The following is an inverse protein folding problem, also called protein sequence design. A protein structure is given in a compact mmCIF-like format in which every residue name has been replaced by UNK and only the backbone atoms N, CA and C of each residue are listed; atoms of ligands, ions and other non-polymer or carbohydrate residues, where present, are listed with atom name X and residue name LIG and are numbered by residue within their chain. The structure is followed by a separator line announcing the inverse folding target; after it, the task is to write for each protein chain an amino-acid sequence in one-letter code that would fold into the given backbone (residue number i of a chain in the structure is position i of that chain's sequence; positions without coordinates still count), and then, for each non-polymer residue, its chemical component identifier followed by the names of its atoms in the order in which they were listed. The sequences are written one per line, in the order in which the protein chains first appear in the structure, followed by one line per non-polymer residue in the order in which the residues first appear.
data_IF_162444269966
#
_entry.id   IF_162444269966
#
_cell.length_a   1.000
_cell.length_b   1.000
_cell.length_c   1.000
_cell.angle_alpha   90.00
_cell.angle_beta   90.00
_cell.angle_gamma   90.00
#
_symmetry.space_group_name_H-M   'P 1'
#
loop_
_entity.id
_entity.type
_entity.pdbx_description
1 polymer ?
#
# COMPACT_ATOMS: atom_id res chain seq x y z
N UNK A 1 1.99 -20.38 -9.89
CA UNK A 1 2.32 -18.39 -10.17
C UNK A 1 1.35 -18.09 -10.90
N UNK A 2 0.57 -18.51 -12.05
CA UNK A 2 0.04 -17.72 -12.87
C UNK A 2 -1.36 -16.99 -12.39
N UNK A 3 -1.97 -18.54 -11.47
CA UNK A 3 -3.01 -17.93 -11.23
C UNK A 3 -3.54 -16.74 -10.32
N UNK A 4 -2.57 -16.67 -9.49
CA UNK A 4 -2.45 -15.18 -8.57
C UNK A 4 -1.93 -13.79 -9.33
N UNK A 5 -1.83 -14.05 -10.35
CA UNK A 5 -1.31 -13.06 -11.66
C UNK A 5 -2.85 -12.55 -12.13
N UNK A 6 -3.38 -14.20 -12.39
CA UNK A 6 -4.68 -13.52 -12.87
C UNK A 6 -5.87 -13.46 -12.24
N UNK A 7 -5.77 -12.99 -10.73
CA UNK A 7 -6.89 -13.18 -9.74
C UNK A 7 -6.52 -11.33 -9.53
N UNK A 8 -5.09 -10.51 -9.14
CA UNK A 8 -4.64 -9.47 -9.12
C UNK A 8 -5.35 -8.84 -10.69
N UNK A 9 -5.52 -9.51 -11.62
CA UNK A 9 -5.53 -8.40 -12.63
C UNK A 9 -7.23 -8.37 -12.66
N UNK A 10 -7.78 -9.58 -12.35
CA UNK A 10 -9.12 -9.56 -12.34
C UNK A 10 -9.46 -8.25 -11.26
N UNK A 11 -9.20 -8.45 -10.06
CA UNK A 11 -9.36 -7.91 -9.16
C UNK A 11 -8.97 -5.90 -9.36
N UNK A 12 -7.87 -5.80 -10.13
CA UNK A 12 -8.14 -4.21 -10.71
C UNK A 12 -8.72 -3.76 -12.14
N UNK A 13 -8.85 -4.64 -12.42
CA UNK A 13 -10.24 -4.52 -13.54
C UNK A 13 -11.58 -4.38 -13.24
N UNK A 14 -11.96 -5.29 -11.77
CA UNK A 14 -13.11 -4.75 -10.91
C UNK A 14 -13.18 -3.72 -10.66
N UNK A 15 -12.20 -3.44 -9.93
CA UNK A 15 -11.63 -1.68 -9.11
C UNK A 15 -11.99 -0.83 -10.05
N UNK A 16 -11.18 -0.63 -11.44
CA UNK A 16 -11.40 0.46 -12.61
C UNK A 16 -12.90 0.25 -12.60
N UNK A 17 -13.66 -0.97 -13.18
CA UNK A 17 -14.98 -0.70 -13.81
C UNK A 17 -15.96 0.03 -12.69
N UNK A 18 -15.60 -0.74 -10.98
CA UNK A 18 -16.13 0.46 -10.00
C UNK A 18 -15.97 1.51 -10.09
N UNK A 19 -14.98 1.89 -10.28
CA UNK A 19 -14.77 3.54 -9.72
C UNK A 19 -14.76 4.45 -10.95
N UNK A 20 -14.69 3.74 -12.14
CA UNK A 20 -15.74 4.21 -13.00
C UNK A 20 -16.99 4.53 -13.50
N UNK A 21 -18.03 3.93 -11.93
CA UNK A 21 -19.10 4.00 -12.61
C UNK A 21 -19.76 4.77 -11.05
N UNK A 22 -18.71 5.76 -9.94
CA UNK A 22 -18.79 5.91 -8.94
C UNK A 22 -20.05 6.91 -8.55
N UNK A 23 -19.89 7.99 -9.65
CA UNK A 23 -21.02 8.81 -9.84
C UNK A 23 -22.26 8.41 -9.83
N UNK A 24 -22.64 7.06 -10.51
CA UNK A 24 -23.89 6.41 -9.89
C UNK A 24 -24.95 6.18 -8.60
N UNK A 25 -23.66 5.76 -7.81
CA UNK A 25 -23.78 5.03 -6.77
C UNK A 25 -23.02 6.15 -5.58
N UNK A 26 -23.43 7.38 -5.21
CA UNK A 26 -22.32 7.92 -4.10
C UNK A 26 -21.88 7.20 -2.80
N UNK A 27 -23.53 7.10 -2.25
CA UNK A 27 -23.60 6.25 -1.14
C UNK A 27 -23.04 5.14 -1.37
N UNK A 28 -23.02 4.48 -1.55
CA UNK A 28 -22.09 2.94 -1.79
C UNK A 28 -21.02 3.40 -2.25
N UNK A 29 -20.49 4.43 -2.76
CA UNK A 29 -19.05 4.39 -3.04
C UNK A 29 -18.11 5.83 -1.71
N UNK A 30 -19.26 5.86 -1.17
CA UNK A 30 -18.68 6.63 -0.27
C UNK A 30 -18.35 5.57 1.06
N UNK A 31 -19.16 4.55 1.61
CA UNK A 31 -19.26 3.40 2.27
C UNK A 31 -18.11 2.65 1.68
N UNK A 32 -17.55 2.13 0.57
CA UNK A 32 -17.03 1.32 0.34
C UNK A 32 -15.49 2.03 -0.03
N UNK A 33 -15.54 3.02 -0.33
CA UNK A 33 -13.61 4.07 -0.39
C UNK A 33 -13.33 4.17 0.80
N UNK A 34 -14.61 3.92 2.20
CA UNK A 34 -13.67 4.25 3.22
C UNK A 34 -13.93 3.16 4.21
N UNK A 35 -14.86 2.11 3.85
CA UNK A 35 -14.58 0.68 4.67
C UNK A 35 -13.63 -0.39 4.63
N UNK A 36 -13.55 -0.67 2.59
CA UNK A 36 -12.73 -1.54 2.12
C UNK A 36 -11.37 -1.33 2.14
N UNK A 37 -10.91 0.09 2.24
CA UNK A 37 -8.94 0.10 2.69
C UNK A 37 -8.40 -0.43 4.38
N UNK A 38 -9.20 -0.09 5.30
CA UNK A 38 -8.74 -1.10 6.73
C UNK A 38 -8.61 -2.53 6.42
N UNK A 39 -9.95 -3.02 5.69
CA UNK A 39 -10.01 -4.61 5.56
C UNK A 39 -8.34 -5.20 4.58
N UNK A 40 -8.35 -4.15 3.23
CA UNK A 40 -7.41 -4.59 2.64
C UNK A 40 -6.34 -4.54 3.39
N UNK A 41 -5.63 -3.44 4.30
CA UNK A 41 -4.73 -3.27 5.03
C UNK A 41 -4.57 -4.03 5.89
N UNK A 42 -5.55 -4.39 6.90
CA UNK A 42 -5.83 -5.90 7.79
C UNK A 42 -5.29 -6.86 7.47
N UNK A 43 -5.78 -7.35 6.04
CA UNK A 43 -5.61 -8.75 5.30
C UNK A 43 -4.13 -8.33 5.53
N UNK A 44 -3.37 -7.74 4.49
CA UNK A 44 -2.31 -7.35 4.25
C UNK A 44 -1.48 -7.51 5.39
N UNK A 45 -1.70 -7.32 6.77
CA UNK A 45 -0.90 -7.14 8.03
C UNK A 45 -0.86 -8.44 8.05
N UNK A 46 -2.39 -9.13 8.13
CA UNK A 46 -2.44 -10.64 8.97
C UNK A 46 -1.33 -11.34 7.98
N UNK A 47 -1.68 -11.53 6.55
CA UNK A 47 -0.77 -11.88 5.75
C UNK A 47 1.13 -11.92 5.82
N UNK A 48 1.06 -10.84 6.01
CA UNK A 48 2.95 -10.33 6.18
C UNK A 48 3.21 -10.89 7.17
N UNK A 49 2.34 -10.66 8.88
CA UNK A 49 2.32 -11.55 10.01
C UNK A 49 3.03 -12.52 10.03
N UNK A 50 1.81 -13.56 9.30
CA UNK A 50 1.82 -15.11 8.87
C UNK A 50 3.36 -15.36 8.46
N UNK A 51 3.88 -14.50 7.55
CA UNK A 51 4.81 -14.64 6.41
C UNK A 51 6.14 -14.12 7.35
N UNK A 52 6.03 -13.33 8.56
CA UNK A 52 7.35 -13.02 9.39
C UNK A 52 7.29 -14.36 10.28
N UNK A 53 6.22 -14.39 11.12
CA UNK A 53 5.96 -16.00 11.73
C UNK A 53 7.20 -17.27 11.46
N UNK A 54 7.11 -17.08 10.02
CA UNK A 54 7.52 -18.57 9.31
C UNK A 54 9.18 -18.48 8.75
N UNK A 55 9.23 -16.99 8.57
CA UNK A 55 11.03 -16.82 8.56
C UNK A 55 11.78 -16.55 9.76
N UNK A 56 11.31 -15.84 10.68
CA UNK A 56 11.83 -15.93 11.88
C UNK A 56 11.75 -17.10 12.70
N UNK A 57 11.13 -18.35 12.51
CA UNK A 57 11.48 -19.63 13.06
C UNK A 57 12.10 -20.70 12.53
N UNK A 58 12.78 -20.12 11.18
CA UNK A 58 13.34 -20.57 10.42
C UNK A 58 14.82 -19.35 10.11
N UNK A 59 14.80 -18.91 11.51
CA UNK A 59 15.44 -17.36 11.43
C UNK A 59 17.13 -17.63 10.88
N UNK A 60 17.91 -17.95 9.66
CA UNK A 60 19.14 -17.78 8.90
C UNK A 60 18.68 -16.93 7.36
N UNK A 61 19.38 -15.54 7.92
CA UNK A 61 19.69 -14.94 6.45
C UNK A 61 18.68 -13.74 6.88
N UNK A 62 18.92 -12.69 5.97
CA UNK A 62 17.88 -11.18 5.92
C UNK A 62 16.39 -11.08 5.69
N UNK A 63 16.49 -12.12 5.63
CA UNK A 63 14.53 -12.35 5.07
C UNK A 63 13.64 -11.96 6.57
N UNK A 64 13.93 -12.28 7.75
CA UNK A 64 13.22 -12.26 9.14
C UNK A 64 13.14 -10.35 9.20
N UNK A 65 14.07 -9.97 8.91
CA UNK A 65 14.20 -8.58 8.73
C UNK A 65 13.42 -7.91 8.06
N UNK A 66 13.65 -8.55 6.72
CA UNK A 66 12.71 -7.50 5.83
C UNK A 66 11.42 -7.57 5.99
N UNK A 67 11.06 -8.53 6.45
CA UNK A 67 9.77 -8.98 7.06
C UNK A 67 9.37 -8.27 8.14
N UNK A 68 10.03 -8.10 8.99
CA UNK A 68 9.81 -7.09 9.88
C UNK A 68 9.03 -6.07 9.62
N UNK A 69 9.75 -5.57 9.58
CA UNK A 69 9.93 -3.96 8.46
C UNK A 69 8.89 -3.80 7.14
N UNK A 70 8.85 -4.88 6.65
CA UNK A 70 7.44 -4.67 6.12
C UNK A 70 6.33 -4.73 6.50
N UNK A 71 5.88 -5.41 7.77
CA UNK A 71 5.12 -5.80 8.08
C UNK A 71 5.08 -4.49 9.10
N UNK A 72 6.26 -4.24 9.90
CA UNK A 72 5.54 -2.60 10.50
C UNK A 72 5.08 -1.89 10.20
N UNK A 73 6.02 -1.35 8.16
CA UNK A 73 4.59 -0.80 7.53
C UNK A 73 3.27 -0.94 6.83
N UNK A 74 2.71 -1.99 6.86
CA UNK A 74 1.72 -2.60 7.06
C UNK A 74 1.01 -2.37 7.81
N UNK A 75 1.30 -2.58 9.09
CA UNK A 75 0.75 -2.37 10.73
C UNK A 75 0.17 -0.52 10.65
N UNK A 76 1.23 0.37 10.05
CA UNK A 76 1.09 1.80 10.25
C UNK A 76 0.46 1.79 9.91
N UNK A 77 0.45 1.98 8.29
CA UNK A 77 -0.37 1.78 7.41
C UNK A 77 -2.21 1.58 7.62
N UNK A 78 -2.32 0.34 8.15
CA UNK A 78 -3.50 -0.20 8.62
C UNK A 78 -4.13 1.00 9.85
N UNK A 79 -3.27 0.90 10.53
CA UNK A 79 -3.98 2.00 11.66
C UNK A 79 -3.79 3.67 11.33
N UNK A 80 -3.46 4.01 10.38
CA UNK A 80 -3.90 5.31 9.16
C UNK A 80 -5.19 5.12 8.74
N UNK A 81 -5.34 3.69 7.87
CA UNK A 81 -7.06 3.52 7.23
C UNK A 81 -8.21 3.32 8.36
N UNK A 82 -7.74 2.11 9.24
CA UNK A 82 -8.79 2.25 10.79
C UNK A 82 -8.79 3.66 11.18
N UNK A 83 -8.33 4.24 11.68
CA UNK A 83 -8.47 6.11 12.12
C UNK A 83 -9.22 6.64 11.22
N UNK A 84 -8.68 6.56 9.59
CA UNK A 84 -9.72 7.57 8.61
C UNK A 84 -11.25 6.82 8.80
N UNK A 85 -11.17 5.62 8.54
CA UNK A 85 -12.45 5.05 8.59
C UNK A 85 -13.31 5.32 10.11
N UNK A 86 -12.63 5.25 11.12
CA UNK A 86 -13.20 5.25 12.28
C UNK A 86 -13.99 7.13 12.03
N UNK A 87 -13.32 8.15 11.17
CA UNK A 87 -13.52 9.46 11.54
C UNK A 87 -14.66 9.16 10.87
N UNK A 88 -14.69 8.65 9.49
CA UNK A 88 -15.84 8.95 8.43
C UNK A 88 -17.02 7.95 8.68
N UNK A 89 -17.21 7.04 9.00
CA UNK A 89 -17.89 5.82 9.47
C UNK A 89 -18.40 5.98 10.58
N UNK A 90 -17.73 6.23 11.72
CA UNK A 90 -18.42 6.16 13.11
C UNK A 90 -18.53 7.24 13.30
N UNK A 91 -17.83 8.49 13.36
CA UNK A 91 -18.10 9.68 13.73
C UNK A 91 -18.61 10.83 12.96
N UNK A 92 -18.88 10.34 11.68
CA UNK A 92 -19.39 11.05 10.85
C UNK A 92 -18.83 12.52 10.70
N UNK A 93 -17.81 12.43 10.82
CA UNK A 93 -17.01 14.07 10.79
C UNK A 93 -15.47 13.89 9.60
N UNK A 94 -15.67 15.01 8.90
CA UNK A 94 -14.49 15.66 8.25
C UNK A 94 -12.70 14.91 8.90
N UNK A 95 -11.99 14.36 8.04
CA UNK A 95 -10.72 13.90 9.22
C UNK A 95 -9.95 15.01 9.31
N UNK A 96 -9.75 15.92 10.48
CA UNK A 96 -8.96 17.25 11.06
C UNK A 96 -7.98 17.32 10.06
N UNK A 97 -6.81 18.66 9.24
CA UNK A 97 -5.65 17.80 8.73
C UNK A 97 -5.02 18.87 9.89
N UNK A 98 -3.84 18.93 10.28
CA UNK A 98 -3.22 17.54 10.49
C UNK A 98 -4.07 16.41 11.28
N UNK A 99 -4.29 15.29 10.81
CA UNK A 99 -5.20 13.92 11.87
C UNK A 99 -3.58 13.36 12.07
N UNK A 100 -3.99 12.01 13.03
CA UNK A 100 -3.45 10.71 13.94
C UNK A 100 -2.68 10.15 12.33
N UNK A 101 -4.33 9.69 11.54
CA UNK A 101 -3.74 9.10 10.27
C UNK A 101 -2.89 9.77 10.02
N UNK A 102 -2.48 11.26 9.35
CA UNK A 102 -1.16 11.36 8.64
C UNK A 102 -0.18 11.01 9.49
N UNK A 103 -0.34 10.86 10.91
CA UNK A 103 1.31 10.64 11.33
C UNK A 103 1.53 9.31 11.07
N UNK A 104 0.31 8.24 10.91
CA UNK A 104 0.30 7.05 10.99
C UNK A 104 0.78 6.00 9.68
N UNK A 105 0.15 7.05 8.31
CA UNK A 105 0.72 6.73 7.07
C UNK A 105 1.84 6.93 6.33
N UNK A 106 2.51 8.39 6.84
CA UNK A 106 4.01 8.98 6.74
C UNK A 106 5.39 8.07 7.46
N UNK A 107 4.70 7.92 8.71
CA UNK A 107 5.44 6.78 9.58
C UNK A 107 5.70 5.49 8.78
N UNK A 108 4.67 5.43 8.22
CA UNK A 108 4.54 3.93 7.67
C UNK A 108 5.42 3.74 6.30
N UNK A 109 5.84 4.17 5.78
CA UNK A 109 6.77 4.88 4.84
C UNK A 109 7.93 4.48 5.36
N UNK A 110 8.51 4.63 6.42
CA UNK A 110 9.60 4.62 6.72
C UNK A 110 10.36 3.31 6.87
N UNK A 111 9.67 2.30 7.47
CA UNK A 111 9.69 0.80 7.35
C UNK A 111 9.30 0.13 6.31
N UNK A 112 8.53 0.66 5.33
CA UNK A 112 8.23 0.15 4.24
C UNK A 112 9.69 0.53 2.99
N UNK A 113 10.42 1.63 3.60
CA UNK A 113 11.43 2.06 2.10
C UNK A 113 12.55 0.92 2.89
N UNK A 114 12.98 0.79 4.12
CA UNK A 114 13.65 -0.19 4.79
C UNK A 114 13.55 -1.41 4.35
N UNK A 115 12.36 -2.24 4.64
CA UNK A 115 11.86 -3.17 4.11
C UNK A 115 12.59 -3.72 2.39
N UNK A 116 11.67 -2.92 1.49
CA UNK A 116 12.25 -2.83 -0.02
C UNK A 116 13.21 -2.75 -0.16
N UNK A 117 14.51 -1.52 -0.22
CA UNK A 117 15.83 -1.45 0.08
C UNK A 117 16.40 -3.10 0.74
N UNK A 118 16.46 -3.48 1.48
CA UNK A 118 16.66 -4.30 2.15
C UNK A 118 16.58 -5.38 1.06
N UNK A 119 15.09 -5.87 0.61
CA UNK A 119 14.71 -6.69 -0.12
C UNK A 119 15.06 -6.62 -1.49
N UNK A 120 15.80 -5.55 -2.63
CA UNK A 120 16.27 -4.92 -3.39
C UNK A 120 17.72 -5.22 -2.98
N UNK A 121 18.06 -5.21 -2.54
CA UNK A 121 19.82 -5.11 -1.78
C UNK A 121 20.08 -6.74 -1.88
N UNK A 122 19.37 -7.79 -1.33
CA UNK A 122 19.62 -9.09 -1.34
C UNK A 122 19.71 -9.83 -3.01
N UNK A 123 18.30 -9.33 -4.01
CA UNK A 123 18.85 -9.66 -5.20
C UNK A 123 19.69 -8.78 -6.15
N UNK A 124 20.37 -8.16 -5.10
CA UNK A 124 21.20 -6.37 -6.16
C UNK A 124 22.20 -7.51 -7.00
N UNK A 125 23.08 -8.19 -7.21
CA UNK A 125 23.93 -9.15 -8.04
C UNK A 125 23.08 -9.62 -8.92
N UNK A 126 21.77 -9.84 -9.24
CA UNK A 126 21.18 -10.56 -10.23
C UNK A 126 20.40 -9.26 -10.78
N UNK A 127 20.19 -7.65 -10.43
CA UNK A 127 19.86 -7.18 -11.16
C UNK A 127 20.40 -6.16 -12.00
N UNK A 128 20.26 -6.19 -13.49
CA UNK A 128 21.06 -5.36 -14.22
C UNK A 128 20.52 -3.65 -14.02
N UNK A 129 21.61 -2.97 -14.25
CA UNK A 129 21.79 -0.94 -14.07
C UNK A 129 21.18 -0.74 -14.97
N UNK A 130 20.85 -1.50 -16.19
CA UNK A 130 19.75 -1.00 -17.35
C UNK A 130 18.70 -0.92 -16.98
N UNK A 131 18.08 -2.04 -15.73
CA UNK A 131 16.70 -2.54 -15.39
C UNK A 131 16.48 -1.41 -14.49
N UNK A 132 17.60 -1.60 -13.18
CA UNK A 132 17.36 -0.33 -12.19
C UNK A 132 17.18 1.43 -12.80
N UNK A 133 17.96 1.98 -13.74
CA UNK A 133 17.90 2.81 -14.69
C UNK A 133 16.67 3.44 -15.03
N UNK A 134 15.99 2.27 -15.75
CA UNK A 134 14.51 2.27 -16.59
C UNK A 134 13.28 2.26 -15.44
N UNK A 135 13.72 1.51 -14.54
CA UNK A 135 12.52 1.86 -13.14
C UNK A 135 12.93 2.65 -12.65
N UNK A 136 13.82 3.55 -12.46
CA UNK A 136 14.03 4.75 -12.05
C UNK A 136 13.48 6.06 -12.88
N UNK A 137 13.67 5.79 -13.98
CA UNK A 137 12.84 6.80 -14.97
C UNK A 137 11.60 6.29 -14.86
N UNK A 138 11.00 5.56 -14.86
CA UNK A 138 9.90 5.12 -15.01
C UNK A 138 9.04 5.86 -13.90
N UNK A 139 9.96 5.76 -12.43
CA UNK A 139 9.37 6.01 -11.25
C UNK A 139 8.93 8.17 -11.79
N UNK A 140 9.99 8.53 -11.74
CA UNK A 140 10.30 9.53 -11.55
C UNK A 140 8.95 10.03 -12.89
N UNK A 141 9.22 9.73 -14.19
CA UNK A 141 7.81 10.46 -14.66
C UNK A 141 6.82 9.64 -14.67
N UNK A 142 6.48 8.87 -13.98
CA UNK A 142 5.04 9.17 -13.20
C UNK A 142 4.87 10.05 -12.10
N UNK A 143 5.79 9.78 -10.99
CA UNK A 143 5.85 11.08 -10.22
C UNK A 143 5.14 12.32 -10.89
N UNK A 144 6.33 12.92 -12.03
CA UNK A 144 6.08 13.97 -12.97
C UNK A 144 4.36 14.21 -12.99
N UNK A 145 3.81 13.18 -13.52
CA UNK A 145 2.41 12.61 -14.83
C UNK A 145 1.48 13.23 -13.56
N UNK A 146 1.43 12.19 -12.25
CA UNK A 146 0.87 12.46 -10.96
C UNK A 146 1.09 13.68 -10.56
N UNK A 147 1.80 14.49 -10.48
CA UNK A 147 2.24 16.07 -9.52
C UNK A 147 1.22 16.74 -10.67
N UNK A 148 1.59 16.96 -12.00
CA UNK A 148 1.16 17.68 -13.11
C UNK A 148 -0.62 17.47 -13.01
N UNK A 149 -1.18 16.52 -13.01
CA UNK A 149 -2.29 16.33 -13.06
C UNK A 149 -2.96 16.29 -11.83
N UNK A 150 -2.54 16.63 -10.62
CA UNK A 150 -2.85 17.39 -9.44
C UNK A 150 -2.86 18.50 -9.38
N UNK A 151 -1.98 19.08 -9.58
CA UNK A 151 -1.85 20.53 -10.10
C UNK A 151 -2.56 21.43 -10.94
N UNK A 152 -2.87 20.76 -12.00
CA UNK A 152 -4.29 21.28 -13.08
C UNK A 152 -5.65 21.12 -12.04
N UNK A 153 -5.67 22.18 -12.30
CA UNK A 153 -7.48 22.23 -11.35
C UNK A 153 -8.13 21.68 -12.52
N UNK A 154 -9.16 21.25 -11.96
CA UNK A 154 -10.43 20.41 -12.52
C UNK A 154 -11.58 21.45 -12.61
#
# INVERSE_FOLDING_TARGET
MQGIYKVGLLTAMGLVLLYAFQGYYPDFMYFFSNAFPPVIAGAAVTVSGLSLGRYWRKAKGRFPVIWLYFTAGLLLWFLGEAIWAGYTLILSVELPYPSAADVFWIAGYIPFFIALFLYVKLFGSVLSKKTLAFSMAATVILTVLVVAALLIPV
#
